data_IF_435011126426
#
_entry.id   IF_435011126426
#
_cell.length_a   1.000
_cell.length_b   1.000
_cell.length_c   1.000
_cell.angle_alpha   90.00
_cell.angle_beta   90.00
_cell.angle_gamma   90.00
#
_symmetry.space_group_name_H-M   'P 1'
#
loop_
_entity.id
_entity.type
_entity.pdbx_description
1 polymer ?
#
# COMPACT_ATOMS: atom_id res chain seq x y z
N UNK A 1 58.50 8.15 27.84
CA UNK A 1 57.64 9.04 28.55
C UNK A 1 56.14 8.82 28.20
N UNK A 2 55.82 8.42 29.10
CA UNK A 2 54.09 7.88 29.52
C UNK A 2 53.24 8.80 29.64
N UNK A 3 52.06 9.75 29.25
CA UNK A 3 51.32 10.58 29.88
C UNK A 3 50.00 9.91 30.02
N UNK A 4 48.92 10.30 31.03
CA UNK A 4 47.69 9.94 31.19
C UNK A 4 46.85 11.16 30.43
N UNK A 5 45.83 10.57 29.92
CA UNK A 5 44.70 11.46 29.09
C UNK A 5 43.61 11.01 29.34
N UNK A 6 42.31 11.64 29.68
CA UNK A 6 40.89 10.97 29.81
C UNK A 6 40.12 10.72 28.32
N UNK A 7 39.68 10.03 28.39
CA UNK A 7 38.37 9.73 26.96
C UNK A 7 37.64 10.50 27.01
N UNK A 8 37.25 11.38 25.75
CA UNK A 8 36.59 12.44 25.07
C UNK A 8 35.05 11.64 25.43
N UNK A 9 34.99 10.66 25.29
CA UNK A 9 33.84 9.76 24.85
C UNK A 9 32.79 9.07 26.36
N UNK A 10 33.83 8.56 27.07
CA UNK A 10 33.89 8.07 28.42
C UNK A 10 33.84 8.25 29.40
N UNK A 11 34.99 9.37 29.70
CA UNK A 11 35.84 9.57 30.48
C UNK A 11 37.27 8.63 31.75
N UNK A 12 37.29 7.80 30.90
CA UNK A 12 38.16 6.93 31.14
C UNK A 12 39.37 7.35 31.03
N UNK A 13 40.46 7.16 32.21
CA UNK A 13 41.89 7.72 31.76
C UNK A 13 42.58 6.18 31.33
N UNK A 14 43.89 6.76 30.34
CA UNK A 14 44.09 5.85 29.43
C UNK A 14 45.95 6.28 29.19
N UNK A 15 46.70 5.42 28.67
CA UNK A 15 47.93 5.53 28.81
C UNK A 15 48.34 6.13 27.07
N UNK A 16 49.06 7.03 27.14
CA UNK A 16 49.77 7.68 25.46
C UNK A 16 51.12 7.37 25.80
N UNK A 17 51.91 7.15 24.60
CA UNK A 17 52.95 7.14 24.45
C UNK A 17 53.42 8.74 24.17
N UNK A 18 53.97 9.54 25.03
CA UNK A 18 54.44 11.17 24.43
C UNK A 18 55.37 11.12 23.16
N UNK A 19 56.44 10.30 23.33
CA UNK A 19 57.20 10.66 22.24
C UNK A 19 56.48 10.34 20.64
N UNK A 20 55.34 9.70 20.58
CA UNK A 20 54.16 8.94 19.10
C UNK A 20 53.67 10.20 19.14
N UNK A 21 53.81 10.73 17.71
CA UNK A 21 52.68 11.78 18.08
C UNK A 21 51.61 11.51 17.42
N UNK A 22 51.33 10.56 17.05
CA UNK A 22 50.10 9.29 16.63
C UNK A 22 49.38 8.94 18.17
N UNK A 23 50.24 8.84 19.33
CA UNK A 23 49.68 7.90 20.16
C UNK A 23 49.23 9.42 21.28
N UNK A 24 50.15 10.20 21.38
CA UNK A 24 50.03 11.62 22.14
C UNK A 24 48.65 12.56 21.83
N UNK A 25 48.69 12.33 20.41
CA UNK A 25 47.43 13.34 20.04
C UNK A 25 45.77 12.09 20.03
N UNK A 26 45.73 11.05 20.77
CA UNK A 26 45.01 10.46 20.43
C UNK A 26 43.63 11.09 21.80
N UNK A 27 42.22 10.71 21.22
CA UNK A 27 41.54 11.80 22.70
C UNK A 27 40.69 10.46 22.84
N UNK A 28 40.63 9.18 22.56
CA UNK A 28 39.66 8.49 23.21
C UNK A 28 40.45 7.09 23.55
N UNK A 29 39.77 6.20 24.66
CA UNK A 29 40.57 5.00 25.05
C UNK A 29 40.66 4.20 23.73
N UNK A 30 39.57 4.01 22.76
CA UNK A 30 39.41 2.99 22.15
C UNK A 30 39.04 3.31 20.73
N UNK A 31 39.20 2.49 19.74
CA UNK A 31 38.38 2.73 18.01
C UNK A 31 36.52 2.89 18.44
N UNK A 32 36.17 2.32 19.78
CA UNK A 32 34.92 2.03 19.93
C UNK A 32 34.72 3.63 20.34
N UNK A 33 34.77 4.25 21.42
CA UNK A 33 34.64 5.62 21.68
C UNK A 33 34.98 6.24 20.72
N UNK A 34 35.94 6.45 19.94
CA UNK A 34 35.99 7.29 18.76
C UNK A 34 35.00 7.13 17.65
N UNK A 35 34.11 5.89 17.89
CA UNK A 35 33.06 5.88 16.55
C UNK A 35 32.28 5.87 17.14
N UNK A 36 31.75 5.61 18.33
CA UNK A 36 30.68 6.48 18.89
C UNK A 36 30.27 8.08 19.19
N UNK A 37 31.50 8.04 19.47
CA UNK A 37 31.10 10.07 19.47
C UNK A 37 31.76 10.33 18.08
N UNK A 38 31.81 9.95 17.27
CA UNK A 38 31.46 10.66 15.40
C UNK A 38 30.18 9.85 15.40
N UNK A 39 29.70 8.92 15.90
CA UNK A 39 28.18 8.61 15.49
C UNK A 39 27.00 9.61 15.88
N UNK A 40 27.32 9.84 17.49
CA UNK A 40 26.37 10.97 18.60
C UNK A 40 27.02 12.18 17.40
N UNK A 41 27.61 12.91 17.50
CA UNK A 41 27.61 14.27 16.41
C UNK A 41 27.58 13.95 15.19
N UNK A 42 27.08 13.14 14.69
CA UNK A 42 27.01 13.28 12.95
C UNK A 42 24.94 12.97 13.31
N UNK A 43 24.68 12.69 14.39
CA UNK A 43 23.28 11.70 14.33
C UNK A 43 22.04 12.95 14.14
N UNK A 44 21.38 12.82 13.42
CA UNK A 44 20.49 13.98 12.88
C UNK A 44 20.84 14.84 12.03
N UNK A 45 22.46 14.83 11.25
CA UNK A 45 22.17 15.99 10.87
C UNK A 45 22.38 15.56 9.11
N UNK A 46 21.21 16.24 8.31
CA UNK A 46 21.20 16.31 6.92
C UNK A 46 21.96 16.43 6.30
N UNK A 47 22.38 15.97 4.72
CA UNK A 47 23.43 16.54 4.09
C UNK A 47 22.53 18.06 3.32
N UNK A 48 23.70 18.64 2.97
CA UNK A 48 22.93 20.03 1.97
C UNK A 48 22.58 19.03 1.08
N UNK A 49 21.89 20.40 0.11
CA UNK A 49 20.51 19.67 -0.84
C UNK A 49 22.26 20.60 -2.03
N UNK A 50 22.99 21.00 -1.84
CA UNK A 50 24.56 20.81 -2.61
C UNK A 50 24.92 19.98 -2.47
N UNK A 51 25.50 19.31 -1.28
CA UNK A 51 26.09 17.95 -1.58
C UNK A 51 25.48 16.81 -1.88
N UNK A 52 24.23 17.16 -1.68
CA UNK A 52 23.39 15.69 -2.69
C UNK A 52 23.22 15.42 -4.26
N UNK A 53 22.95 17.09 -4.59
CA UNK A 53 23.21 17.44 -6.00
C UNK A 53 24.58 17.17 -6.53
N UNK A 54 25.83 17.10 -5.96
CA UNK A 54 27.26 17.43 -6.48
C UNK A 54 27.65 15.59 -6.41
N UNK A 55 26.90 14.71 -5.38
CA UNK A 55 26.91 13.09 -5.33
C UNK A 55 25.90 12.56 -6.81
N UNK A 56 24.96 13.22 -6.86
CA UNK A 56 24.05 12.73 -7.73
C UNK A 56 24.99 12.70 -9.13
N UNK A 57 25.17 14.24 -9.25
CA UNK A 57 25.89 14.44 -10.77
C UNK A 57 26.96 13.58 -10.77
N UNK A 58 28.02 13.20 -9.54
CA UNK A 58 29.45 12.29 -9.46
C UNK A 58 28.59 10.75 -10.01
N UNK A 59 27.28 10.16 -9.49
CA UNK A 59 27.16 8.82 -9.82
C UNK A 59 26.02 8.89 -11.13
N UNK A 60 25.62 9.77 -11.60
CA UNK A 60 25.02 9.94 -13.13
C UNK A 60 25.22 9.17 -14.39
N UNK A 61 24.77 8.91 -15.09
CA UNK A 61 24.93 8.22 -16.49
C UNK A 61 26.19 6.92 -15.82
N UNK A 62 27.01 7.38 -17.46
CA UNK A 62 28.36 6.72 -17.51
C UNK A 62 29.46 6.79 -16.19
N UNK A 63 29.39 7.65 -15.32
CA UNK A 63 29.63 7.65 -14.23
C UNK A 63 29.26 6.84 -13.44
N UNK A 64 28.24 5.88 -12.98
CA UNK A 64 27.77 5.00 -12.56
C UNK A 64 28.65 3.74 -12.67
N UNK A 65 29.01 3.02 -11.54
CA UNK A 65 29.76 1.75 -11.79
C UNK A 65 29.36 0.61 -12.20
N UNK A 66 27.44 0.71 -12.20
CA UNK A 66 26.51 -0.25 -12.81
C UNK A 66 26.21 0.53 -14.17
N UNK A 67 26.42 2.02 -14.89
CA UNK A 67 25.81 1.55 -16.12
C UNK A 67 25.98 0.74 -17.21
N UNK A 68 25.37 0.65 -18.10
CA UNK A 68 25.08 -0.10 -19.04
C UNK A 68 25.66 -1.63 -18.87
N UNK A 69 25.63 -1.96 -17.54
CA UNK A 69 25.77 -3.48 -16.83
C UNK A 69 24.47 -4.26 -16.83
N UNK A 70 24.12 -5.12 -17.07
CA UNK A 70 23.20 -6.14 -16.76
C UNK A 70 22.94 -7.40 -16.04
N UNK A 71 22.20 -8.10 -15.14
CA UNK A 71 22.96 -9.06 -14.55
C UNK A 71 22.84 -10.20 -15.59
N UNK A 72 23.64 -11.42 -15.49
CA UNK A 72 23.80 -12.45 -16.19
C UNK A 72 22.50 -13.31 -15.93
N UNK A 73 21.96 -13.69 -16.79
CA UNK A 73 20.68 -15.04 -16.60
C UNK A 73 20.70 -15.63 -15.38
N UNK A 74 22.24 -16.30 -15.12
CA UNK A 74 22.22 -17.45 -14.01
C UNK A 74 21.82 -16.21 -12.57
N UNK A 75 22.22 -14.93 -12.69
CA UNK A 75 22.11 -13.96 -11.45
C UNK A 75 20.67 -13.72 -11.18
N UNK A 76 19.92 -13.62 -12.34
CA UNK A 76 18.93 -13.15 -12.19
C UNK A 76 17.23 -14.50 -11.74
N UNK A 77 17.79 -15.67 -12.23
CA UNK A 77 17.59 -16.70 -11.15
C UNK A 77 17.55 -17.53 -10.62
N UNK A 78 18.90 -16.71 -9.66
CA UNK A 78 18.92 -17.03 -8.17
C UNK A 78 18.27 -15.56 -7.56
N UNK A 79 17.95 -15.02 -7.74
CA UNK A 79 17.45 -13.82 -7.30
C UNK A 79 15.67 -14.23 -7.74
N UNK A 80 15.27 -14.16 -8.73
CA UNK A 80 13.94 -15.35 -8.75
C UNK A 80 13.72 -16.08 -8.13
N UNK A 81 14.30 -17.07 -8.00
CA UNK A 81 13.73 -18.12 -7.02
C UNK A 81 14.02 -18.20 -5.43
N UNK A 82 15.01 -17.06 -5.20
CA UNK A 82 15.15 -16.56 -3.61
C UNK A 82 13.59 -15.44 -3.44
N UNK A 83 13.17 -15.06 -4.79
CA UNK A 83 12.03 -14.10 -4.61
C UNK A 83 10.64 -14.77 -4.68
N UNK A 84 10.72 -16.30 -5.22
CA UNK A 84 9.63 -17.17 -5.16
C UNK A 84 8.80 -17.46 -3.87
N UNK A 85 7.45 -17.83 -3.91
CA UNK A 85 6.85 -17.93 -2.93
C UNK A 85 7.10 -16.78 -1.54
N UNK A 86 7.76 -15.63 -1.26
CA UNK A 86 7.33 -15.04 -0.44
C UNK A 86 6.26 -14.37 -0.72
N UNK A 87 5.30 -15.09 0.54
CA UNK A 87 4.00 -13.93 0.87
C UNK A 87 4.53 -12.67 1.74
N UNK A 88 3.89 -11.47 1.40
CA UNK A 88 4.10 -10.30 2.54
C UNK A 88 2.68 -10.57 3.51
N UNK A 89 3.50 -10.45 4.70
CA UNK A 89 2.54 -10.04 5.80
C UNK A 89 1.46 -9.63 5.72
N UNK A 90 -0.06 -9.52 5.74
CA UNK A 90 -0.93 -8.66 5.67
C UNK A 90 -0.56 -7.04 6.27
N UNK A 91 0.29 -7.27 7.49
CA UNK A 91 0.37 -5.67 8.12
C UNK A 91 1.75 -4.62 7.38
N UNK A 92 2.63 -5.58 6.38
CA UNK A 92 3.47 -4.87 5.17
C UNK A 92 2.36 -4.00 4.02
N UNK A 93 1.59 -5.17 3.87
CA UNK A 93 0.66 -4.64 2.60
C UNK A 93 -0.41 -3.47 3.19
N UNK A 94 -0.60 -3.43 3.96
CA UNK A 94 -1.59 -2.22 4.73
C UNK A 94 -0.47 -0.95 5.04
N UNK A 95 0.43 -0.96 5.59
CA UNK A 95 1.24 -0.10 5.82
C UNK A 95 2.00 0.84 4.65
N UNK A 96 2.09 -0.12 3.38
CA UNK A 96 2.50 0.10 2.19
C UNK A 96 0.89 1.10 1.80
N UNK A 97 0.03 0.41 1.70
CA UNK A 97 -1.11 0.65 0.88
C UNK A 97 -1.83 2.17 1.74
N UNK A 98 -1.54 2.61 2.60
CA UNK A 98 -1.67 3.22 3.74
C UNK A 98 -0.69 4.61 3.88
N UNK A 99 0.75 4.15 3.23
CA UNK A 99 1.41 5.02 2.81
C UNK A 99 1.27 6.01 1.72
N UNK A 100 0.91 4.90 0.65
CA UNK A 100 -0.12 5.83 -1.10
C UNK A 100 -1.28 6.27 -1.08
N UNK A 101 -1.83 6.45 0.05
CA UNK A 101 -3.01 6.77 -0.30
C UNK A 101 -3.21 8.47 -0.12
N UNK A 102 -3.61 8.97 -0.81
CA UNK A 102 -4.55 10.67 -0.94
C UNK A 102 -2.70 11.33 -0.90
N UNK A 103 -2.68 12.12 -0.07
CA UNK A 103 -1.61 13.24 -0.65
C UNK A 103 -0.28 12.29 0.02
N UNK A 104 -0.26 10.81 0.80
CA UNK A 104 0.92 9.79 0.91
C UNK A 104 1.53 9.39 -0.58
N UNK A 105 0.67 9.59 -1.80
CA UNK A 105 1.11 9.21 -2.96
C UNK A 105 2.42 10.33 -3.33
N UNK A 106 3.09 10.30 -3.69
CA UNK A 106 4.09 11.19 -4.77
C UNK A 106 3.83 11.98 -5.60
N UNK A 107 2.31 11.07 -6.60
CA UNK A 107 1.70 11.70 -7.64
C UNK A 107 0.37 12.25 -7.48
N UNK A 108 -0.11 12.39 -6.07
CA UNK A 108 -1.43 13.19 -5.39
C UNK A 108 -1.51 14.08 -5.93
N UNK A 109 -2.47 14.65 -7.04
CA UNK A 109 -2.67 15.65 -7.29
C UNK A 109 -1.67 16.06 -8.59
N UNK A 110 -0.49 15.16 -8.80
CA UNK A 110 0.09 15.53 -10.57
C UNK A 110 -0.34 14.92 -11.55
N UNK A 111 -0.40 15.88 -12.81
CA UNK A 111 -0.73 15.07 -13.94
C UNK A 111 0.15 15.05 -14.66
N UNK A 112 0.46 13.66 -15.31
CA UNK A 112 1.87 13.73 -16.76
C UNK A 112 1.74 15.06 -18.11
N UNK A 113 2.66 15.39 -17.74
CA UNK A 113 2.70 16.04 -18.89
C UNK A 113 2.03 15.16 -20.79
N UNK A 114 2.01 15.99 -21.16
CA UNK A 114 1.37 15.37 -23.11
C UNK A 114 2.68 14.93 -23.68
N UNK A 115 4.22 15.62 -23.53
CA UNK A 115 5.45 14.83 -23.71
C UNK A 115 5.65 13.09 -23.42
N UNK A 116 5.37 13.94 -21.75
CA UNK A 116 5.39 12.02 -21.00
C UNK A 116 4.37 11.26 -21.04
N UNK A 117 3.43 11.22 -21.53
CA UNK A 117 2.23 10.68 -21.90
C UNK A 117 2.22 10.21 -23.45
N UNK A 118 2.92 10.79 -24.43
CA UNK A 118 3.33 10.67 -25.78
C UNK A 118 4.46 9.40 -25.86
N UNK A 119 5.68 9.51 -25.12
CA UNK A 119 6.60 8.83 -24.85
C UNK A 119 6.17 7.40 -24.06
N UNK A 120 4.80 7.21 -23.26
CA UNK A 120 4.48 6.23 -22.78
C UNK A 120 3.35 5.39 -23.65
N UNK A 121 3.03 5.88 -24.63
CA UNK A 121 2.22 5.75 -25.80
C UNK A 121 3.28 4.72 -26.91
N UNK A 122 4.29 5.64 -27.26
CA UNK A 122 5.27 5.56 -28.24
C UNK A 122 5.97 3.83 -27.28
N UNK A 123 6.53 3.48 -26.72
CA UNK A 123 7.05 2.77 -25.58
C UNK A 123 5.78 1.18 -25.85
N UNK A 124 4.62 1.61 -25.06
CA UNK A 124 3.51 0.38 -25.55
C UNK A 124 2.44 0.25 -26.72
N UNK A 125 2.99 0.80 -28.41
CA UNK A 125 2.68 0.82 -29.16
C UNK A 125 2.24 -0.59 -29.60
N UNK A 126 2.82 -1.66 -29.50
CA UNK A 126 3.08 -2.98 -29.87
C UNK A 126 2.16 -3.48 -29.33
N UNK A 127 1.98 -3.20 -28.18
CA UNK A 127 0.65 -4.15 -27.45
C UNK A 127 -1.10 -3.01 -26.93
N UNK A 128 -1.06 -2.04 -28.42
CA UNK A 128 -2.34 -1.45 -28.20
C UNK A 128 -3.23 -1.37 -29.22
N UNK A 129 -4.24 -0.96 -29.48
CA UNK A 129 -5.02 -1.99 -30.17
C UNK A 129 -5.37 -2.80 -30.49
N UNK A 130 -5.35 -3.57 -31.76
CA UNK A 130 -5.99 -4.65 -32.45
C UNK A 130 -4.56 -5.43 -31.86
N UNK A 131 -3.20 -5.47 -31.37
CA UNK A 131 -1.88 -6.08 -31.11
C UNK A 131 -2.52 -6.21 -29.79
N UNK A 132 -3.41 -5.60 -28.67
CA UNK A 132 -3.82 -5.70 -27.49
C UNK A 132 -3.90 -7.36 -27.20
N UNK A 133 -3.26 -7.81 -26.48
CA UNK A 133 -3.67 -9.24 -26.22
C UNK A 133 -5.15 -9.73 -25.60
N UNK A 134 -6.39 -8.92 -25.27
CA UNK A 134 -7.31 -8.80 -25.12
C UNK A 134 -8.17 -8.05 -26.32
N UNK A 135 -7.55 -7.88 -27.27
CA UNK A 135 -8.57 -7.62 -28.35
C UNK A 135 -9.44 -8.38 -28.93
N UNK A 136 -10.33 -8.39 -29.18
CA UNK A 136 -11.42 -9.34 -29.89
C UNK A 136 -11.60 -10.63 -29.34
N UNK A 137 -11.09 -10.16 -27.59
CA UNK A 137 -11.85 -11.22 -26.60
C UNK A 137 -12.40 -10.58 -25.49
N UNK A 138 -13.18 -9.53 -25.83
CA UNK A 138 -14.15 -8.94 -25.47
C UNK A 138 -15.28 -9.62 -24.59
N UNK A 139 -15.59 -10.52 -25.87
CA UNK A 139 -16.60 -11.33 -25.23
C UNK A 139 -16.18 -12.36 -24.16
N UNK A 140 -15.39 -12.15 -23.79
CA UNK A 140 -15.14 -13.13 -22.37
C UNK A 140 -15.53 -12.71 -21.05
N UNK A 141 -15.51 -11.06 -21.04
CA UNK A 141 -15.83 -10.33 -20.55
C UNK A 141 -17.57 -9.76 -20.16
N UNK A 142 -18.24 -10.71 -21.02
CA UNK A 142 -19.59 -10.39 -21.34
C UNK A 142 -20.63 -11.84 -20.44
N UNK A 143 -22.13 -11.78 -20.25
CA UNK A 143 -22.57 -12.69 -19.78
C UNK A 143 -22.26 -14.11 -18.59
N UNK A 144 -22.19 -15.45 -19.02
CA UNK A 144 -21.72 -16.37 -18.22
C UNK A 144 -20.44 -16.86 -18.63
N UNK A 145 -18.89 -15.95 -19.95
CA UNK A 145 -18.47 -16.37 -19.55
C UNK A 145 -17.42 -15.30 -19.24
N UNK A 146 -17.77 -14.35 -18.44
CA UNK A 146 -16.91 -13.70 -16.95
C UNK A 146 -17.27 -14.55 -16.02
N UNK A 147 -16.21 -14.67 -15.72
CA UNK A 147 -15.86 -15.10 -13.94
C UNK A 147 -16.47 -14.88 -13.18
N UNK A 148 -17.17 -13.38 -13.30
CA UNK A 148 -18.00 -12.79 -12.29
C UNK A 148 -19.16 -12.89 -12.17
N UNK A 149 -19.78 -13.49 -13.58
CA UNK A 149 -21.24 -13.63 -13.86
C UNK A 149 -22.02 -14.52 -12.94
N UNK A 150 -22.86 -14.06 -12.41
CA UNK A 150 -23.49 -14.77 -11.13
C UNK A 150 -24.86 -15.35 -11.61
N UNK A 151 -25.51 -15.78 -12.93
CA UNK A 151 -26.32 -16.25 -13.43
C UNK A 151 -27.81 -15.32 -13.79
N UNK A 152 -26.84 -13.70 -14.34
CA UNK A 152 -28.15 -13.08 -14.97
C UNK A 152 -28.75 -12.39 -13.58
N UNK A 153 -28.43 -12.45 -12.44
CA UNK A 153 -28.76 -11.47 -11.18
C UNK A 153 -29.49 -10.24 -11.55
N UNK A 154 -28.70 -9.80 -12.08
CA UNK A 154 -29.14 -8.42 -12.78
C UNK A 154 -30.40 -7.66 -13.23
N UNK A 155 -31.35 -8.78 -14.33
CA UNK A 155 -32.21 -9.13 -14.41
C UNK A 155 -33.29 -9.74 -13.76
N UNK A 156 -33.02 -9.70 -12.69
CA UNK A 156 -33.93 -10.42 -11.42
C UNK A 156 -34.94 -9.44 -10.89
N UNK A 157 -35.86 -9.43 -11.02
CA UNK A 157 -37.06 -8.12 -10.93
C UNK A 157 -36.47 -7.64 -9.02
N UNK A 158 -36.68 -6.68 -9.16
CA UNK A 158 -37.26 -6.44 -7.10
C UNK A 158 -38.63 -6.29 -7.18
N UNK A 159 -39.07 -6.82 -6.33
CA UNK A 159 -40.60 -6.42 -5.20
C UNK A 159 -40.84 -4.94 -5.83
N UNK A 160 -42.00 -5.57 -5.92
CA UNK A 160 -42.49 -3.84 -6.22
C UNK A 160 -42.81 -2.88 -4.41
N UNK A 161 -42.61 -3.89 -3.66
CA UNK A 161 -42.51 -3.08 -2.29
C UNK A 161 -40.85 -2.55 -2.16
N UNK A 162 -40.11 -3.01 -2.55
CA UNK A 162 -38.91 -2.32 -3.08
C UNK A 162 -38.60 -1.12 -3.58
N UNK A 163 -39.41 -0.06 -2.70
CA UNK A 163 -39.61 1.52 -3.75
C UNK A 163 -38.71 2.30 -2.90
N UNK A 164 -39.11 3.49 -3.58
CA UNK A 164 -38.30 4.18 -3.18
C UNK A 164 -38.89 5.09 -1.43
N UNK A 165 -39.72 4.66 -0.98
CA UNK A 165 -40.03 4.59 0.74
C UNK A 165 -39.98 3.63 1.37
N UNK A 166 -40.11 2.46 0.89
CA UNK A 166 -38.97 1.54 2.15
C UNK A 166 -37.78 1.52 1.80
N UNK A 167 -37.19 2.24 0.91
CA UNK A 167 -35.51 2.90 0.81
C UNK A 167 -35.47 3.61 2.23
N UNK A 168 -36.44 4.51 2.23
CA UNK A 168 -36.12 5.59 2.82
C UNK A 168 -36.42 5.53 4.27
N UNK A 169 -37.38 4.23 4.72
CA UNK A 169 -37.89 3.68 6.24
C UNK A 169 -36.70 3.28 6.84
N UNK A 170 -36.32 2.45 5.61
CA UNK A 170 -34.85 1.34 6.10
C UNK A 170 -33.87 2.53 6.79
N UNK A 171 -32.90 3.69 5.79
CA UNK A 171 -32.24 4.11 6.20
C UNK A 171 -32.70 5.38 7.19
N UNK A 172 -33.78 5.69 7.38
CA UNK A 172 -34.00 6.10 8.96
C UNK A 172 -33.71 5.68 9.91
N UNK A 173 -34.67 4.41 10.04
CA UNK A 173 -34.32 3.47 11.00
C UNK A 173 -33.03 3.00 11.33
N UNK A 174 -31.33 3.17 10.46
CA UNK A 174 -30.49 3.17 10.74
C UNK A 174 -29.77 4.20 10.81
N UNK A 175 -30.19 5.45 11.00
CA UNK A 175 -29.68 6.96 10.87
C UNK A 175 -28.93 6.90 9.89
N UNK A 176 -29.22 6.58 8.52
CA UNK A 176 -28.08 6.69 7.20
C UNK A 176 -26.71 6.31 7.51
N UNK A 177 -26.26 5.31 8.57
CA UNK A 177 -24.91 4.74 9.27
C UNK A 177 -25.37 3.44 8.66
N UNK A 178 -23.88 3.16 8.13
CA UNK A 178 -23.71 1.80 7.57
C UNK A 178 -23.12 0.76 8.75
N UNK A 179 -23.73 -0.17 8.58
CA UNK A 179 -24.28 -1.33 9.49
C UNK A 179 -23.01 -2.03 9.64
N UNK A 180 -21.80 -1.86 8.62
CA UNK A 180 -20.46 -2.73 8.79
C UNK A 180 -19.34 -1.77 9.36
N UNK A 181 -19.04 -0.20 8.98
CA UNK A 181 -17.88 0.55 9.02
C UNK A 181 -18.70 1.42 9.45
N UNK A 182 -20.00 1.96 9.93
CA UNK A 182 -20.25 3.42 10.88
C UNK A 182 -20.46 4.17 9.89
N UNK A 183 -19.95 4.22 8.89
CA UNK A 183 -19.54 5.46 7.82
C UNK A 183 -21.20 6.15 7.19
N UNK A 184 -21.68 7.10 6.31
CA UNK A 184 -22.30 6.96 6.09
C UNK A 184 -22.88 6.40 5.13
N UNK A 185 -24.13 5.91 5.02
CA UNK A 185 -24.79 5.25 4.50
C UNK A 185 -25.48 5.37 3.62
N UNK A 186 -25.91 4.99 1.86
CA UNK A 186 -27.27 5.21 1.16
C UNK A 186 -27.57 4.26 0.57
N UNK A 187 -27.11 2.59 0.70
CA UNK A 187 -27.56 1.98 -0.32
C UNK A 187 -28.39 0.71 0.46
N UNK A 188 -29.67 0.41 0.45
CA UNK A 188 -30.27 -0.93 1.08
C UNK A 188 -30.12 -2.03 0.35
N UNK A 189 -29.52 -3.32 0.99
CA UNK A 189 -29.20 -4.35 0.76
C UNK A 189 -29.64 -5.27 1.63
N UNK A 190 -30.20 -6.25 0.60
CA UNK A 190 -30.97 -7.75 1.41
C UNK A 190 -29.41 -8.61 1.80
N UNK A 191 -30.07 -8.75 3.16
CA UNK A 191 -29.21 -9.63 3.64
C UNK A 191 -28.93 -11.23 3.20
N UNK A 192 -30.06 -12.01 2.86
CA UNK A 192 -30.30 -12.96 2.19
C UNK A 192 -29.92 -12.96 0.54
N UNK A 193 -29.96 -11.51 -0.09
CA UNK A 193 -29.34 -11.44 -1.38
C UNK A 193 -30.66 -11.85 -2.87
N UNK A 194 -31.66 -12.03 -1.77
CA UNK A 194 -33.10 -12.74 -2.36
C UNK A 194 -33.83 -10.64 -2.53
N UNK A 195 -34.04 -10.62 -3.98
CA UNK A 195 -34.54 -8.97 -4.16
C UNK A 195 -36.13 -9.09 -4.35
N UNK A 196 -36.85 -10.25 -4.04
CA UNK A 196 -38.08 -10.58 -3.95
C UNK A 196 -38.27 -10.27 -2.51
N UNK A 197 -37.59 -10.64 -1.31
CA UNK A 197 -37.69 -10.06 0.18
C UNK A 197 -37.74 -8.93 0.35
N UNK A 198 -37.96 -8.72 0.34
CA UNK A 198 -38.50 -6.80 0.83
C UNK A 198 -39.08 -6.63 1.98
N UNK A 199 -38.82 -7.74 3.38
CA UNK A 199 -39.11 -7.36 4.45
C UNK A 199 -38.28 -6.46 4.89
N UNK A 200 -38.59 -5.30 5.99
CA UNK A 200 -37.75 -4.82 6.52
C UNK A 200 -36.48 -5.10 7.37
N UNK A 201 -36.81 -6.35 7.84
CA UNK A 201 -35.99 -7.67 8.56
C UNK A 201 -34.74 -7.89 7.81
N UNK A 202 -35.27 -8.28 6.52
CA UNK A 202 -34.10 -8.85 5.63
C UNK A 202 -33.36 -7.35 4.95
N UNK A 203 -33.71 -6.21 5.32
CA UNK A 203 -32.72 -5.29 4.68
C UNK A 203 -32.21 -4.33 5.80
N UNK A 204 -30.83 -3.96 5.20
CA UNK A 204 -30.15 -2.91 6.10
C UNK A 204 -29.46 -1.71 5.03
N UNK A 205 -28.90 -0.48 5.54
CA UNK A 205 -28.12 0.48 5.39
C UNK A 205 -26.45 0.45 5.36
N UNK A 206 -25.80 0.43 4.07
CA UNK A 206 -24.86 0.25 3.60
C UNK A 206 -24.60 1.12 3.16
N UNK A 207 -22.80 1.23 3.31
CA UNK A 207 -22.14 2.50 2.23
C UNK A 207 -21.76 1.69 1.05
N UNK A 208 -21.22 2.36 -0.22
CA UNK A 208 -20.94 1.84 -1.48
C UNK A 208 -20.40 0.81 -1.29
N UNK A 209 -18.72 1.20 -0.60
CA UNK A 209 -17.78 0.09 -0.51
C UNK A 209 -18.05 -0.48 0.40
N UNK A 210 -19.15 -0.96 1.13
CA UNK A 210 -19.40 -1.80 2.30
C UNK A 210 -20.48 -2.93 1.14
N UNK A 211 -21.19 -2.08 0.52
CA UNK A 211 -22.14 -2.78 -0.46
C UNK A 211 -21.75 -3.51 -1.77
N UNK A 212 -20.73 -3.15 -1.87
CA UNK A 212 -19.73 -3.64 -2.96
C UNK A 212 -19.10 -4.96 -2.48
N UNK A 213 -18.19 -4.93 -1.38
CA UNK A 213 -17.51 -6.09 -0.42
C UNK A 213 -18.86 -7.20 -0.56
N UNK A 214 -19.98 -6.89 -0.15
CA UNK A 214 -20.93 -7.74 0.66
C UNK A 214 -21.19 -9.00 -1.07
N UNK A 215 -21.18 -8.29 -1.66
CA UNK A 215 -21.49 -9.30 -2.93
C UNK A 215 -20.56 -10.11 -3.39
N UNK A 216 -19.51 -9.94 -3.03
CA UNK A 216 -18.34 -11.24 -2.79
C UNK A 216 -18.44 -12.20 -1.33
N UNK A 217 -18.50 -12.90 -1.45
CA UNK A 217 -18.41 -14.08 -0.49
C UNK A 217 -19.87 -14.18 0.45
N UNK A 218 -20.91 -14.39 -0.35
CA UNK A 218 -22.36 -14.04 0.16
C UNK A 218 -22.57 -14.94 1.15
N UNK A 219 -22.36 -16.23 1.68
CA UNK A 219 -22.55 -17.31 2.59
C UNK A 219 -21.90 -15.77 3.95
N UNK A 220 -20.57 -16.28 3.84
CA UNK A 220 -20.26 -15.45 5.32
C UNK A 220 -20.89 -13.90 5.40
N UNK A 221 -21.13 -12.93 4.68
CA UNK A 221 -21.66 -11.81 5.04
C UNK A 221 -23.71 -12.28 5.20
N UNK A 222 -23.92 -12.99 4.70
CA UNK A 222 -25.71 -14.03 5.25
C UNK A 222 -25.40 -13.86 6.72
N UNK A 223 -23.92 -14.60 6.74
CA UNK A 223 -24.10 -15.34 8.24
C UNK A 223 -24.17 -13.93 9.28
N UNK A 224 -23.12 -13.41 9.14
CA UNK A 224 -22.60 -12.06 9.94
C UNK A 224 -23.76 -11.30 9.98
N UNK A 225 -24.57 -10.81 8.94
CA UNK A 225 -25.37 -9.74 9.49
C UNK A 225 -26.93 -10.37 9.55
N UNK A 226 -26.80 -11.36 9.52
CA UNK A 226 -28.07 -12.00 10.10
C UNK A 226 -28.05 -12.11 12.05
N UNK A 227 -26.70 -12.73 12.13
CA UNK A 227 -26.23 -12.49 13.35
C UNK A 227 -26.25 -10.91 13.66
N UNK A 228 -25.34 -9.92 13.30
CA UNK A 228 -25.93 -8.44 14.20
C UNK A 228 -26.80 -8.18 13.73
N UNK A 229 -28.33 -8.25 13.33
CA UNK A 229 -29.12 -8.07 13.19
C UNK A 229 -30.30 -7.98 14.11
N UNK A 230 -29.99 -9.73 14.47
CA UNK A 230 -30.67 -10.12 15.69
C UNK A 230 -29.95 -9.49 16.92
N UNK A 231 -28.73 -9.68 17.42
CA UNK A 231 -28.19 -8.31 18.31
C UNK A 231 -28.78 -6.83 18.68
N UNK A 232 -28.80 -6.34 17.72
CA UNK A 232 -29.28 -5.04 16.95
C UNK A 232 -30.58 -4.84 17.36
N UNK A 233 -31.63 -5.75 16.90
CA UNK A 233 -33.12 -5.35 17.07
C UNK A 233 -34.04 -5.98 17.54
N UNK A 234 -33.59 -7.43 18.09
CA UNK A 234 -34.17 -8.03 18.75
C UNK A 234 -33.87 -8.77 20.52
N UNK A 235 -32.90 -8.07 20.17
CA UNK A 235 -32.79 -8.21 22.21
C UNK A 235 -32.48 -6.81 22.54
#
# INVERSE_FOLDING_TARGET
MIGIKKCKECGLEFEVNLKIKRSHRRMFCSSFCAKSNNGKRNKGKKQTDETKSKKSKASMGEKNHFYGKTHTNEAKSKISKGNSGKIRSEEFKDKTRNRMMGSGNHFYGKKHTQETKDKIRKIHRDCSGTNNPMYGNGYKLIGSKNGGWCGGITEDPYSKKFNRTLKNIIRRRDNFTCVICGKFGNEVHHIDYDKLNSDEKNLITLCHSDHMRTNANRNYWMAFLNDYTKIKYYE
#
